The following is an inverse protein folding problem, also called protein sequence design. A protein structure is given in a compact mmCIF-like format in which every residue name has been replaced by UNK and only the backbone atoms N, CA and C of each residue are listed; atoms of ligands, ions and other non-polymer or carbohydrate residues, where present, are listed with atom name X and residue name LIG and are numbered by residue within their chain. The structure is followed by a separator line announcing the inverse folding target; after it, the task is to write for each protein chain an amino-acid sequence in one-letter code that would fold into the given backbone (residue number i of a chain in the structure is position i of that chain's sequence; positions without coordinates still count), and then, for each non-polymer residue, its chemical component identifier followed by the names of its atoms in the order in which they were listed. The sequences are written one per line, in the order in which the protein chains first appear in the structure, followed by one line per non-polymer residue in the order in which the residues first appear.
data_IF_299001844953
#
_entry.id   IF_299001844953
#
_cell.length_a   1.000
_cell.length_b   1.000
_cell.length_c   1.000
_cell.angle_alpha   90.00
_cell.angle_beta   90.00
_cell.angle_gamma   90.00
#
_symmetry.space_group_name_H-M   'P 1'
#
loop_
_entity.id
_entity.type
_entity.pdbx_description
1 polymer ?
#
# COMPACT_ATOMS: atom_id res chain seq x y z
N UNK A 1 -10.65 -19.75 0.22
CA UNK A 1 -10.86 -18.46 1.02
C UNK A 1 -12.36 -17.49 0.89
N UNK A 2 -12.31 -17.69 1.72
CA UNK A 2 -13.55 -16.63 2.18
C UNK A 2 -12.87 -14.76 2.23
N UNK A 3 -14.02 -13.81 1.85
CA UNK A 3 -14.02 -12.52 2.06
C UNK A 3 -15.10 -11.73 2.52
N UNK A 4 -15.20 -11.07 3.43
CA UNK A 4 -15.89 -10.20 4.08
C UNK A 4 -15.63 -8.39 3.50
N UNK A 5 -16.34 -8.21 3.59
CA UNK A 5 -16.61 -6.66 3.51
C UNK A 5 -16.91 -6.20 4.55
N UNK A 6 -16.29 -4.91 5.38
CA UNK A 6 -16.55 -4.69 6.84
C UNK A 6 -16.58 -2.74 6.16
N UNK A 7 -17.17 -2.82 7.22
CA UNK A 7 -17.55 -1.36 7.07
C UNK A 7 -17.59 -0.74 8.86
N UNK A 8 -16.90 0.64 8.83
CA UNK A 8 -16.98 1.55 10.30
C UNK A 8 -17.99 2.20 10.46
N UNK A 9 -18.58 3.03 11.45
CA UNK A 9 -19.37 3.55 11.70
C UNK A 9 -18.91 5.16 11.12
N UNK A 10 -17.46 5.43 10.67
CA UNK A 10 -16.78 6.64 10.10
C UNK A 10 -17.13 6.20 8.84
N UNK A 11 -17.56 5.62 8.29
CA UNK A 11 -17.70 4.99 6.32
C UNK A 11 -16.13 4.96 6.09
N UNK A 12 -15.28 4.23 6.93
CA UNK A 12 -14.26 3.47 6.42
C UNK A 12 -14.93 1.88 5.70
N UNK A 13 -14.32 1.70 4.88
CA UNK A 13 -14.68 0.40 4.14
C UNK A 13 -13.55 -0.36 3.89
N UNK A 14 -13.51 -2.38 3.93
CA UNK A 14 -12.25 -2.77 3.97
C UNK A 14 -12.55 -4.21 3.50
N UNK A 15 -11.70 -5.14 3.11
CA UNK A 15 -12.50 -6.81 2.94
C UNK A 15 -11.35 -7.32 3.91
N UNK A 16 -11.33 -8.17 4.34
CA UNK A 16 -11.03 -8.88 5.15
C UNK A 16 -10.97 -10.77 4.65
N UNK A 17 -9.79 -11.10 4.37
CA UNK A 17 -10.17 -12.52 4.07
C UNK A 17 -9.49 -13.48 5.01
N UNK A 18 -10.11 -14.94 5.09
CA UNK A 18 -10.18 -15.67 5.91
C UNK A 18 -8.26 -16.59 5.61
N UNK A 19 -7.81 -16.38 4.45
CA UNK A 19 -6.29 -16.66 4.20
C UNK A 19 -5.33 -15.92 3.26
N UNK A 20 -4.23 -15.47 3.29
CA UNK A 20 -3.65 -14.79 2.41
C UNK A 20 -3.73 -14.78 1.27
N UNK A 21 -4.05 -13.68 0.79
CA UNK A 21 -3.92 -13.25 -0.82
C UNK A 21 -2.83 -13.64 -1.42
N UNK A 22 -2.52 -14.49 -1.81
CA UNK A 22 -1.22 -15.11 -3.25
C UNK A 22 -1.12 -14.02 -4.03
N UNK A 23 -1.88 -13.09 -4.35
CA UNK A 23 -1.58 -11.98 -5.45
C UNK A 23 -1.41 -10.83 -4.64
N UNK A 24 -0.68 -9.81 -4.95
CA UNK A 24 -0.95 -8.65 -4.43
C UNK A 24 -2.26 -7.87 -5.19
N UNK A 25 -3.13 -7.52 -4.94
CA UNK A 25 -4.44 -7.18 -5.01
C UNK A 25 -3.71 -5.01 -5.78
N UNK A 26 -4.00 -4.81 -6.73
CA UNK A 26 -3.71 -3.37 -7.48
C UNK A 26 -4.93 -2.68 -7.20
N UNK A 27 -6.15 -3.07 -7.24
CA UNK A 27 -7.19 -2.15 -6.70
C UNK A 27 -8.33 -3.36 -6.47
N UNK A 28 -9.56 -2.65 -6.23
CA UNK A 28 -10.99 -2.91 -6.05
C UNK A 28 -12.01 -2.47 -7.44
N UNK A 29 -12.69 -3.25 -7.91
CA UNK A 29 -13.39 -2.47 -9.19
C UNK A 29 -14.60 -2.93 -8.19
N UNK A 30 -16.09 -1.64 -8.48
CA UNK A 30 -17.30 -2.33 -7.67
C UNK A 30 -18.22 -1.91 -9.12
N UNK A 31 -19.37 -2.64 -9.15
CA UNK A 31 -20.33 -2.18 -10.15
C UNK A 31 -21.41 -2.41 -9.44
N UNK A 32 -22.00 -1.02 -9.47
CA UNK A 32 -23.81 -0.13 -8.78
C UNK A 32 -24.22 -1.19 -9.56
N UNK A 33 -24.73 -1.82 -10.77
CA UNK A 33 -26.23 -2.67 -11.04
C UNK A 33 -25.79 -3.64 -10.48
N UNK A 34 -25.38 -4.69 -10.23
CA UNK A 34 -24.93 -6.02 -9.82
C UNK A 34 -24.68 -5.50 -8.49
N UNK A 35 -24.44 -4.98 -8.22
CA UNK A 35 -23.51 -4.69 -6.36
C UNK A 35 -22.08 -5.51 -6.35
N UNK A 36 -21.60 -6.15 -7.07
CA UNK A 36 -20.30 -6.94 -7.18
C UNK A 36 -19.01 -6.13 -7.35
N UNK A 37 -18.40 -7.10 -6.55
CA UNK A 37 -17.04 -6.51 -6.49
C UNK A 37 -15.90 -7.56 -6.92
N UNK A 38 -14.99 -7.13 -7.62
CA UNK A 38 -13.76 -7.49 -8.31
C UNK A 38 -12.51 -7.43 -7.66
N UNK A 39 -11.39 -8.22 -7.24
CA UNK A 39 -10.29 -7.70 -7.12
C UNK A 39 -9.23 -7.75 -7.93
N UNK A 40 -8.87 -7.14 -8.24
CA UNK A 40 -7.63 -6.86 -9.44
C UNK A 40 -6.54 -6.60 -9.18
N UNK A 41 -5.14 -7.83 -9.39
CA UNK A 41 -4.29 -7.85 -8.80
C UNK A 41 -2.76 -7.42 -10.36
N UNK A 42 -1.90 -7.24 -9.47
CA UNK A 42 -0.70 -6.77 -10.38
C UNK A 42 -0.36 -6.92 -11.63
N UNK A 43 -0.74 -8.60 -11.33
CA UNK A 43 -0.49 -9.44 -12.57
C UNK A 43 -1.38 -9.39 -13.56
N UNK A 44 -2.25 -8.55 -13.81
CA UNK A 44 -3.88 -8.59 -14.70
C UNK A 44 -3.99 -9.83 -14.82
N UNK A 45 -4.20 -10.63 -13.53
CA UNK A 45 -5.44 -11.93 -12.91
C UNK A 45 -6.59 -10.87 -12.13
N UNK A 46 -7.46 -11.69 -12.21
CA UNK A 46 -8.83 -10.93 -11.31
C UNK A 46 -9.56 -11.94 -10.69
N UNK A 47 -10.53 -11.63 -9.40
CA UNK A 47 -11.22 -12.46 -8.04
C UNK A 47 -12.62 -11.75 -8.38
N UNK A 48 -13.42 -12.28 -9.10
CA UNK A 48 -14.72 -12.00 -9.00
C UNK A 48 -15.45 -12.30 -7.00
N UNK A 49 -15.64 -11.40 -6.57
CA UNK A 49 -16.08 -11.98 -5.55
C UNK A 49 -17.63 -12.22 -5.75
N UNK A 50 -18.11 -13.35 -5.39
CA UNK A 50 -19.30 -14.52 -5.67
C UNK A 50 -20.69 -14.25 -4.98
N UNK A 51 -20.98 -12.91 -3.89
CA UNK A 51 -22.25 -12.47 -3.14
C UNK A 51 -22.08 -10.66 -3.08
N UNK A 52 -22.97 -10.07 -3.79
CA UNK A 52 -23.17 -8.81 -3.83
C UNK A 52 -23.05 -7.95 -2.39
N UNK A 53 -22.39 -6.84 -2.45
CA UNK A 53 -22.93 -5.78 -1.25
C UNK A 53 -24.23 -5.52 -1.08
N UNK A 54 -24.43 -5.26 -0.14
CA UNK A 54 -25.63 -4.92 -0.01
C UNK A 54 -26.40 -3.07 0.07
N UNK A 55 -27.44 -3.09 -1.40
CA UNK A 55 -27.57 -1.96 -2.18
C UNK A 55 -27.55 -0.64 -0.53
N UNK A 56 -27.79 -0.54 0.85
CA UNK A 56 -27.75 0.07 1.85
C UNK A 56 -26.37 0.38 2.01
N UNK A 57 -25.15 -0.30 1.63
CA UNK A 57 -24.06 -0.02 1.98
C UNK A 57 -23.28 0.96 0.65
N UNK A 58 -23.96 1.12 -0.72
CA UNK A 58 -23.32 2.21 -1.33
C UNK A 58 -22.96 3.23 -1.68
N UNK A 59 -23.99 3.88 -1.06
CA UNK A 59 -24.17 5.28 -0.73
C UNK A 59 -22.62 5.46 0.24
N UNK A 60 -22.14 4.64 0.96
CA UNK A 60 -21.06 4.73 1.89
C UNK A 60 -19.74 4.24 0.83
N UNK A 61 -19.39 3.31 0.28
CA UNK A 61 -19.04 3.01 -0.95
C UNK A 61 -18.62 4.38 -1.80
N UNK A 62 -19.52 5.21 -2.09
CA UNK A 62 -19.56 5.85 -2.97
C UNK A 62 -18.46 7.14 -2.64
N UNK A 63 -18.15 7.51 -1.32
CA UNK A 63 -17.42 8.16 -0.94
C UNK A 63 -16.13 7.87 -0.54
N UNK A 64 -15.63 6.70 -0.78
CA UNK A 64 -14.38 5.82 -0.98
C UNK A 64 -13.54 6.06 -2.00
N UNK A 65 -12.41 6.80 -1.63
CA UNK A 65 -11.27 6.54 -3.04
C UNK A 65 -9.95 5.32 -2.72
N UNK A 66 -10.36 5.29 -1.41
CA UNK A 66 -9.63 3.57 -0.84
C UNK A 66 -9.85 2.51 0.20
N UNK A 67 -10.05 1.04 -0.24
CA UNK A 67 -10.51 0.37 0.50
C UNK A 67 -9.38 -0.45 1.13
N UNK A 68 -9.81 -0.60 2.25
CA UNK A 68 -8.82 -1.43 3.32
C UNK A 68 -9.03 -3.36 2.59
N UNK A 69 -7.45 -3.45 2.50
CA UNK A 69 -7.14 -5.09 2.47
C UNK A 69 -6.48 -5.57 3.37
N UNK A 70 -7.13 -6.63 3.92
CA UNK A 70 -6.48 -7.80 5.27
C UNK A 70 -6.62 -9.00 4.93
N UNK A 71 -6.13 -9.79 5.42
CA UNK A 71 -6.00 -11.20 5.94
C UNK A 71 -5.54 -11.65 6.98
N UNK A 72 -6.56 -12.43 7.69
CA UNK A 72 -6.73 -13.44 9.39
C UNK A 72 -5.91 -14.20 8.67
N UNK A 73 -4.98 -15.07 9.13
CA UNK A 73 -4.77 -16.21 9.13
C UNK A 73 -4.12 -16.71 10.66
N UNK A 74 -4.74 -17.80 11.27
CA UNK A 74 -4.55 -18.39 12.60
C UNK A 74 -4.88 -17.13 13.31
N UNK A 75 -5.95 -16.41 13.58
CA UNK A 75 -6.28 -15.57 13.92
C UNK A 75 -5.03 -14.56 14.52
N UNK A 76 -4.59 -14.53 13.64
CA UNK A 76 -3.55 -13.19 13.36
C UNK A 76 -3.92 -12.41 11.78
N UNK A 77 -3.29 -11.16 12.00
CA UNK A 77 -3.43 -10.07 10.51
C UNK A 77 -1.68 -10.32 10.02
N UNK A 78 -2.13 -11.04 8.84
CA UNK A 78 -0.81 -11.61 8.44
C UNK A 78 -0.66 -10.75 7.07
N UNK A 79 -1.77 -9.94 6.46
CA UNK A 79 -1.65 -9.22 5.18
C UNK A 79 -2.66 -7.96 5.76
N UNK A 80 -1.98 -6.73 5.55
CA UNK A 80 -2.47 -5.26 5.45
C UNK A 80 -2.29 -4.02 4.69
N UNK A 81 -3.10 -3.53 4.00
CA UNK A 81 -2.68 -2.24 3.26
C UNK A 81 -3.66 -1.64 2.45
N UNK A 82 -3.68 -0.51 1.76
CA UNK A 82 -5.03 -0.46 0.87
C UNK A 82 -4.80 -0.30 -0.64
N UNK A 83 -5.97 -0.33 -1.02
CA UNK A 83 -5.88 -0.07 -2.71
C UNK A 83 -6.88 0.85 -2.83
N UNK A 84 -6.85 1.40 -4.54
CA UNK A 84 -8.08 2.03 -4.93
C UNK A 84 -9.56 1.41 -5.05
N UNK A 85 -10.52 1.55 -4.55
CA UNK A 85 -12.34 1.47 -4.87
C UNK A 85 -12.62 1.80 -6.20
N UNK A 86 -12.84 1.68 -7.31
CA UNK A 86 -13.11 2.03 -8.48
C UNK A 86 -14.63 1.66 -8.62
N UNK A 87 -15.04 2.24 -9.66
CA UNK A 87 -16.56 1.86 -10.08
C UNK A 87 -16.13 1.48 -11.74
N UNK A 88 -16.88 0.49 -12.20
CA UNK A 88 -17.19 0.68 -13.32
C UNK A 88 -17.92 1.37 -14.43
N UNK A 89 -19.13 1.72 -13.45
CA UNK A 89 -19.92 2.51 -14.33
C UNK A 89 -19.84 4.29 -14.27
N UNK A 90 -18.31 4.40 -13.85
CA UNK A 90 -18.11 6.25 -13.61
C UNK A 90 -16.85 6.01 -14.04
N UNK A 91 -16.37 6.71 -15.47
CA UNK A 91 -14.95 7.05 -16.34
C UNK A 91 -14.82 8.12 -15.39
N UNK A 92 -15.71 8.98 -14.74
CA UNK A 92 -14.95 10.43 -14.18
C UNK A 92 -14.26 10.10 -12.87
N UNK A 93 -15.16 8.98 -12.32
CA UNK A 93 -14.44 8.68 -10.81
C UNK A 93 -12.79 8.67 -11.12
N UNK A 94 -12.63 7.91 -12.33
CA UNK A 94 -11.18 7.41 -12.78
C UNK A 94 -10.14 8.20 -12.83
N UNK A 95 -10.19 10.19 -12.55
CA UNK A 95 -9.54 10.97 -12.69
C UNK A 95 -9.32 11.15 -11.55
N UNK A 96 -9.64 11.45 -10.86
CA UNK A 96 -9.76 11.13 -9.36
C UNK A 96 -9.00 10.59 -8.59
N UNK A 97 -9.06 9.67 -8.93
CA UNK A 97 -7.38 8.17 -8.72
C UNK A 97 -6.07 8.54 -8.78
N UNK A 98 -5.90 9.51 -9.71
CA UNK A 98 -4.23 10.11 -10.00
C UNK A 98 -4.22 10.54 -8.88
N UNK A 99 -4.58 11.44 -8.30
CA UNK A 99 -4.19 12.36 -6.91
C UNK A 99 -4.34 11.47 -5.59
N UNK A 100 -4.60 9.82 -5.87
CA UNK A 100 -4.93 9.30 -4.11
C UNK A 100 -3.61 8.58 -3.92
N UNK A 101 -3.01 9.13 -2.98
CA UNK A 101 -2.25 8.54 -2.30
C UNK A 101 -2.29 7.36 -1.28
N UNK A 102 -2.36 6.45 -1.35
CA UNK A 102 -2.00 5.39 -0.36
C UNK A 102 -1.07 6.27 0.94
N UNK A 103 -1.92 6.07 2.91
CA UNK A 103 -1.12 6.62 3.61
C UNK A 103 -0.45 6.26 4.25
N UNK A 104 1.00 7.34 4.32
CA UNK A 104 2.20 6.62 4.89
C UNK A 104 2.55 5.66 5.92
N UNK A 105 1.39 5.33 6.58
CA UNK A 105 0.92 4.37 7.96
C UNK A 105 0.15 3.42 7.48
N UNK A 106 0.10 2.34 6.69
CA UNK A 106 -0.74 1.50 6.32
C UNK A 106 -1.23 0.61 7.34
N UNK A 107 -0.52 0.14 7.97
CA UNK A 107 -0.39 -0.84 8.96
C UNK A 107 -1.34 -0.09 10.43
N UNK A 108 -1.24 0.91 10.65
CA UNK A 108 -1.90 1.84 12.01
C UNK A 108 -2.83 2.09 11.40
N UNK A 109 -3.26 2.57 9.88
CA UNK A 109 -4.64 3.04 9.63
C UNK A 109 -5.74 1.38 9.12
N UNK A 110 -4.71 0.41 9.01
CA UNK A 110 -5.51 -0.88 8.77
C UNK A 110 -6.03 -1.92 10.46
N UNK A 111 -5.09 -1.09 11.70
CA UNK A 111 -5.15 -1.66 13.12
C UNK A 111 -6.67 -0.74 13.56
N UNK A 112 -6.54 0.60 13.27
CA UNK A 112 -7.70 1.76 13.55
C UNK A 112 -8.77 1.25 12.99
N UNK A 113 -8.96 0.96 11.43
CA UNK A 113 -9.79 0.27 10.77
C UNK A 113 -10.41 -1.16 11.33
N UNK A 114 -10.03 -2.04 11.43
CA UNK A 114 -10.28 -3.61 11.62
C UNK A 114 -10.85 -2.95 13.42
N UNK A 115 -9.92 -2.37 14.31
CA UNK A 115 -10.74 -2.25 15.47
C UNK A 115 -12.07 -1.30 15.66
N UNK A 116 -12.60 -0.32 14.18
CA UNK A 116 -13.52 0.11 14.63
C UNK A 116 -14.56 -0.34 13.48
N UNK A 117 -14.46 -1.27 12.98
CA UNK A 117 -15.38 -2.40 12.37
C UNK A 117 -16.83 -2.29 13.16
N UNK A 118 -17.90 -1.74 12.62
CA UNK A 118 -19.11 -2.55 13.28
C UNK A 118 -20.29 -3.09 12.71
N UNK A 119 -19.94 -3.78 11.33
CA UNK A 119 -20.87 -4.53 10.25
C UNK A 119 -19.86 -5.30 9.78
N UNK A 120 -20.43 -6.27 8.85
CA UNK A 120 -19.24 -7.35 7.89
C UNK A 120 -20.05 -8.10 7.44
N UNK A 121 -20.25 -7.90 6.26
CA UNK A 121 -20.97 -8.91 5.28
C UNK A 121 -20.30 -9.92 4.30
N UNK A 122 -20.44 -11.16 4.32
CA UNK A 122 -19.83 -11.83 3.20
C UNK A 122 -20.22 -11.16 2.12
N UNK A 123 -18.87 -11.19 1.18
CA UNK A 123 -18.73 -10.81 -0.59
C UNK A 123 -18.33 -12.08 -1.26
N UNK A 124 -17.37 -12.87 -0.52
CA UNK A 124 -16.89 -14.21 -1.31
C UNK A 124 -17.01 -15.42 -0.87
N UNK A 125 -17.67 -16.52 -1.00
CA UNK A 125 -17.59 -17.55 -0.21
C UNK A 125 -16.64 -18.91 -1.24
N UNK A 126 -15.72 -19.65 -0.48
CA UNK A 126 -15.71 -20.87 -2.01
C UNK A 126 -16.70 -21.71 -1.98
N UNK A 127 -17.48 -22.30 -1.00
CA UNK A 127 -18.46 -23.36 -0.82
C UNK A 127 -20.19 -22.58 -0.60
N UNK A 128 -20.69 -21.81 -1.64
CA UNK A 128 -21.72 -21.06 -1.09
C UNK A 128 -23.27 -21.57 -0.75
N UNK A 129 -22.95 -22.83 -0.99
CA UNK A 129 -23.66 -23.82 -0.50
C UNK A 129 -23.84 -24.39 1.28
N UNK A 130 -23.01 -24.45 1.70
CA UNK A 130 -22.50 -24.77 2.99
C UNK A 130 -22.95 -23.49 3.93
N UNK A 131 -24.00 -23.96 4.56
CA UNK A 131 -24.65 -22.72 5.75
C UNK A 131 -24.33 -22.83 6.68
N UNK A 132 -23.12 -23.46 7.30
CA UNK A 132 -22.12 -23.39 8.12
C UNK A 132 -20.98 -22.34 8.10
N UNK A 133 -20.90 -22.10 6.90
CA UNK A 133 -19.91 -20.72 6.13
C UNK A 133 -20.23 -19.53 5.94
N UNK A 134 -21.67 -19.14 5.96
CA UNK A 134 -22.51 -17.97 5.82
C UNK A 134 -21.83 -16.76 7.05
N UNK A 135 -21.11 -17.38 8.00
CA UNK A 135 -21.09 -16.81 9.44
C UNK A 135 -19.84 -15.51 8.54
N UNK A 136 -19.48 -14.14 9.72
CA UNK A 136 -18.42 -13.42 9.09
C UNK A 136 -17.26 -13.66 9.58
N UNK A 137 -15.83 -14.13 8.76
CA UNK A 137 -14.61 -14.63 8.85
C UNK A 137 -14.20 -14.30 10.41
N UNK A 138 -14.41 -13.21 11.06
CA UNK A 138 -14.33 -12.91 12.53
C UNK A 138 -14.96 -14.13 13.49
N UNK A 139 -16.07 -14.72 13.05
CA UNK A 139 -16.92 -15.03 14.12
C UNK A 139 -16.91 -14.39 15.35
N UNK A 140 -17.26 -15.26 16.12
CA UNK A 140 -17.08 -14.98 17.54
C UNK A 140 -16.08 -14.09 18.30
N UNK A 141 -15.08 -13.57 17.27
CA UNK A 141 -13.83 -13.13 17.54
C UNK A 141 -14.05 -11.65 17.36
N UNK A 142 -13.92 -10.86 18.66
CA UNK A 142 -13.64 -9.72 18.72
C UNK A 142 -12.82 -9.33 17.88
N UNK A 143 -12.84 -7.74 16.60
CA UNK A 143 -11.91 -7.52 15.93
C UNK A 143 -11.03 -7.00 16.71
N UNK A 144 -11.05 -6.06 17.92
CA UNK A 144 -10.27 -5.45 19.25
C UNK A 144 -9.18 -6.63 19.77
N UNK A 145 -9.52 -8.31 19.74
CA UNK A 145 -8.54 -9.10 20.30
C UNK A 145 -7.54 -9.40 18.93
N UNK A 146 -7.43 -9.17 17.58
CA UNK A 146 -6.64 -9.30 16.75
C UNK A 146 -5.38 -9.03 16.57
N UNK A 147 -4.34 -9.43 16.58
CA UNK A 147 -3.00 -8.99 16.65
C UNK A 147 -2.45 -9.31 15.36
N UNK A 148 -1.27 -8.15 15.01
CA UNK A 148 -0.24 -8.69 13.98
C UNK A 148 0.19 -9.94 14.21
N UNK A 149 1.11 -10.84 12.94
CA UNK A 149 1.64 -11.64 13.08
C UNK A 149 2.78 -10.89 13.80
N UNK A 150 3.70 -11.73 13.90
CA UNK A 150 5.21 -11.54 14.21
C UNK A 150 6.01 -9.74 13.53
N UNK A 151 5.94 -10.61 11.98
CA UNK A 151 6.59 -10.07 11.15
C UNK A 151 6.03 -8.55 10.44
N UNK A 152 4.51 -8.36 11.12
CA UNK A 152 3.80 -6.78 10.69
C UNK A 152 3.75 -6.25 11.41
N UNK A 153 3.81 -7.05 13.10
CA UNK A 153 4.00 -6.09 14.35
C UNK A 153 5.27 -5.27 14.13
N UNK A 154 6.69 -6.09 14.05
CA UNK A 154 7.61 -5.67 13.29
C UNK A 154 7.85 -4.13 13.04
N UNK A 155 7.13 -4.60 11.49
CA UNK A 155 6.94 -3.42 10.63
C UNK A 155 6.02 -1.91 11.06
N UNK A 156 5.01 -2.50 11.91
CA UNK A 156 3.60 -1.28 12.71
C UNK A 156 4.95 -0.96 13.48
N UNK A 157 5.24 -1.07 14.45
CA UNK A 157 6.31 -0.57 15.07
C UNK A 157 7.44 0.46 15.17
N UNK A 158 7.70 0.03 13.60
CA UNK A 158 8.20 1.30 12.72
C UNK A 158 7.27 2.34 12.27
N UNK A 159 6.35 2.17 11.71
CA UNK A 159 5.02 2.85 11.39
C UNK A 159 4.53 3.72 12.07
N UNK A 160 4.70 3.10 14.00
CA UNK A 160 4.19 4.04 14.83
C UNK A 160 4.96 4.88 15.66
N UNK A 161 6.90 5.05 15.20
CA UNK A 161 7.44 6.06 15.13
C UNK A 161 7.49 7.40 14.48
N UNK A 162 7.25 8.45 15.64
CA UNK A 162 6.88 9.80 15.58
C UNK A 162 7.92 10.14 14.73
N UNK A 163 7.63 10.72 13.52
CA UNK A 163 8.76 11.67 12.53
C UNK A 163 9.25 12.52 13.21
N UNK A 164 10.51 12.72 13.60
CA UNK A 164 11.16 13.65 14.05
C UNK A 164 11.21 15.02 13.24
N UNK A 165 10.23 15.46 13.16
CA UNK A 165 10.23 17.07 11.98
C UNK A 165 11.61 17.76 12.79
N UNK A 166 12.48 17.74 12.25
CA UNK A 166 13.56 18.78 12.09
C UNK A 166 12.57 20.34 11.46
N UNK A 167 12.52 20.89 12.79
CA UNK A 167 11.64 22.13 12.29
C UNK A 167 12.75 23.28 12.73
N UNK A 168 13.21 23.90 11.73
CA UNK A 168 14.59 24.67 11.50
C UNK A 168 14.15 25.61 12.36
N UNK A 169 13.74 26.33 12.89
CA UNK A 169 12.44 27.24 14.04
C UNK A 169 12.51 26.61 15.24
N UNK A 170 12.90 25.59 15.87
CA UNK A 170 12.36 24.87 17.47
C UNK A 170 13.33 26.45 18.21
N UNK A 171 12.79 26.66 18.99
CA UNK A 171 13.92 27.14 19.72
C UNK A 171 14.45 26.52 20.76
N UNK A 172 15.89 26.58 20.79
CA UNK A 172 17.20 25.65 21.22
C UNK A 172 16.64 25.20 22.66
N UNK A 173 16.46 23.77 22.40
CA UNK A 173 16.51 22.99 23.91
C UNK A 173 17.97 22.05 23.23
N UNK A 174 19.22 23.19 24.02
CA UNK A 174 20.66 21.93 23.19
C UNK A 174 20.19 20.94 23.86
N UNK A 175 21.05 19.99 23.13
CA UNK A 175 21.58 18.75 23.29
C UNK A 175 23.62 19.26 22.63
N UNK A 176 24.44 19.66 23.74
CA UNK A 176 25.95 19.93 23.12
C UNK A 176 26.78 18.27 22.47
N UNK A 177 27.40 18.66 21.62
CA UNK A 177 28.11 17.72 21.07
C UNK A 177 28.92 18.65 19.84
N UNK A 178 29.85 19.08 19.30
CA UNK A 178 30.13 19.67 18.48
C UNK A 178 30.85 18.43 17.70
N UNK A 179 31.18 18.11 16.70
CA UNK A 179 31.91 19.53 15.64
C UNK A 179 31.42 19.45 14.22
N UNK A 180 30.78 20.50 13.56
CA UNK A 180 30.99 20.72 12.08
C UNK A 180 31.95 21.97 11.79
N UNK A 181 33.18 22.01 11.20
CA UNK A 181 33.73 23.33 10.79
C UNK A 181 33.78 22.80 9.29
N UNK A 182 32.99 23.71 8.43
CA UNK A 182 33.60 24.31 7.36
C UNK A 182 33.16 25.56 7.08
N UNK A 183 34.32 26.53 7.04
CA UNK A 183 33.63 27.06 5.62
C UNK A 183 34.90 27.33 4.64
N UNK A 184 35.09 27.14 3.05
CA UNK A 184 35.10 28.49 2.37
C UNK A 184 35.28 27.97 0.91
N UNK A 185 34.58 28.32 0.23
CA UNK A 185 34.77 28.44 -1.35
C UNK A 185 35.09 29.82 -1.72
N UNK A 186 36.31 29.64 -2.21
CA UNK A 186 36.63 30.58 -3.28
C UNK A 186 38.23 30.36 -3.99
N UNK A 187 38.78 29.92 -4.56
CA UNK A 187 39.15 30.94 -5.75
C UNK A 187 39.67 30.28 -7.42
N UNK A 188 40.02 30.79 -8.05
CA UNK A 188 39.96 30.78 -9.51
C UNK A 188 41.56 30.29 -9.70
N UNK A 189 42.12 29.59 -10.88
CA UNK A 189 42.88 29.24 -11.88
C UNK A 189 44.12 30.21 -11.68
N UNK A 190 45.42 29.35 -11.36
CA UNK A 190 46.67 29.53 -11.73
C UNK A 190 47.30 28.01 -12.87
N UNK A 191 47.38 27.97 -13.95
CA UNK A 191 48.40 27.87 -14.64
C UNK A 191 49.57 26.97 -14.59
N UNK A 192 50.31 26.73 -15.35
CA UNK A 192 51.05 26.31 -16.12
C UNK A 192 52.34 25.29 -14.92
N UNK A 193 52.48 24.49 -15.62
CA UNK A 193 53.86 23.82 -15.87
C UNK A 193 54.33 22.35 -16.42
N UNK A 194 54.16 21.08 -16.74
CA UNK A 194 55.45 20.72 -17.79
C UNK A 194 55.06 19.77 -18.85
N UNK A 195 55.87 20.48 -19.58
CA UNK A 195 55.45 20.46 -21.05
C UNK A 195 56.24 18.51 -21.44
N UNK A 196 56.12 18.09 -22.20
CA UNK A 196 56.98 16.95 -22.35
C UNK A 196 58.28 16.74 -23.36
N UNK A 197 59.35 15.96 -23.18
CA UNK A 197 58.84 15.81 -24.64
C UNK A 197 58.96 13.60 -25.04
N UNK A 198 58.26 12.88 -25.94
CA UNK A 198 57.95 12.90 -27.30
C UNK A 198 59.10 12.02 -27.99
N UNK A 199 58.73 10.76 -28.04
CA UNK A 199 59.20 10.16 -29.12
C UNK A 199 58.30 8.51 -29.42
N UNK A 200 57.60 7.97 -30.34
CA UNK A 200 57.57 8.81 -31.68
C UNK A 200 56.20 7.40 -32.28
N UNK A 201 55.46 8.17 -33.04
CA UNK A 201 54.26 7.48 -34.22
C UNK A 201 55.10 6.58 -35.15
N UNK A 202 54.56 5.98 -36.19
CA UNK A 202 53.40 5.00 -36.33
C UNK A 202 53.66 4.02 -36.91
N UNK A 203 53.00 3.01 -37.54
CA UNK A 203 52.80 2.50 -38.53
C UNK A 203 51.93 1.57 -39.07
N UNK A 204 50.93 1.29 -39.87
CA UNK A 204 49.73 0.47 -40.61
C UNK A 204 48.77 0.13 -39.93
N UNK A 205 47.15 0.17 -40.32
CA UNK A 205 46.71 0.19 -41.69
C UNK A 205 46.28 -1.52 -42.19
N UNK A 206 44.96 -1.08 -42.60
CA UNK A 206 44.07 -2.15 -42.87
C UNK A 206 44.15 -3.61 -42.12
N UNK A 207 42.71 -4.05 -43.20
CA UNK A 207 41.46 -3.84 -43.65
C UNK A 207 41.08 -5.32 -43.96
N UNK A 208 39.65 -5.09 -43.98
CA UNK A 208 38.42 -6.11 -44.49
C UNK A 208 38.40 -7.57 -43.85
N UNK A 209 37.24 -7.78 -44.38
CA UNK A 209 36.95 -9.23 -44.79
C UNK A 209 36.14 -10.37 -44.14
N UNK A 210 35.12 -10.61 -44.51
CA UNK A 210 33.79 -11.48 -44.57
C UNK A 210 33.82 -12.83 -43.21
N UNK A 211 32.98 -13.66 -42.94
CA UNK A 211 31.73 -14.07 -43.89
C UNK A 211 30.52 -13.79 -42.69
#
# INVERSE_FOLDING_TARGET
MDVDFLLTETGETGLLSSENLFKKVAGVLFDHESGRMTLEYTDMDYLDLNIPVEPEFFGTLDLCLLIHIGAVKNGHISQAYQVPLMFLNDPYRGEIFKHVRTPPKPLESFFYFITHCVLGQPVHRKDAGDEDTLGCILGDTLPSALKFAPHMERRRAIESRPEFVYSPNAPGIGLGGAAVTHPAERTKAIREKRKRPDDGSPDGANEDGKE
#
